data_IF_372642881329
#
_entry.id   IF_372642881329
#
_cell.length_a   1.000
_cell.length_b   1.000
_cell.length_c   1.000
_cell.angle_alpha   90.00
_cell.angle_beta   90.00
_cell.angle_gamma   90.00
#
_symmetry.space_group_name_H-M   'P 1'
#
loop_
_entity.id
_entity.type
_entity.pdbx_description
1 polymer ?
#
# COMPACT_ATOMS: atom_id res chain seq x y z
N UNK A 1 16.75 14.73 -23.82
CA UNK A 1 15.99 14.00 -23.01
C UNK A 1 16.49 13.06 -21.98
N UNK A 2 16.25 13.45 -20.71
CA UNK A 2 16.96 12.34 -19.48
C UNK A 2 16.66 10.86 -20.53
N UNK A 3 17.64 10.18 -20.84
CA UNK A 3 17.24 8.48 -20.87
C UNK A 3 16.37 8.27 -19.43
N UNK A 4 15.49 7.36 -19.91
CA UNK A 4 14.37 6.77 -18.77
C UNK A 4 15.20 5.74 -17.50
N UNK A 5 17.01 5.27 -17.46
CA UNK A 5 17.28 4.60 -16.96
C UNK A 5 17.92 6.02 -16.45
N UNK A 6 18.76 6.39 -16.58
CA UNK A 6 19.44 7.70 -15.33
C UNK A 6 17.86 8.33 -15.07
N UNK A 7 17.00 8.67 -15.95
CA UNK A 7 15.85 9.49 -14.60
C UNK A 7 15.83 8.14 -13.21
N UNK A 8 15.74 7.09 -13.69
CA UNK A 8 14.91 5.98 -12.00
C UNK A 8 16.47 6.07 -11.74
N UNK A 9 17.61 5.98 -11.68
CA UNK A 9 18.76 5.83 -10.83
C UNK A 9 19.13 7.25 -10.15
N UNK A 10 18.71 8.44 -10.63
CA UNK A 10 18.49 9.72 -9.99
C UNK A 10 16.94 9.64 -8.76
N UNK A 11 16.15 9.17 -9.51
CA UNK A 11 14.90 9.18 -8.25
C UNK A 11 15.19 8.25 -7.48
N UNK A 12 15.75 6.90 -7.44
CA UNK A 12 16.64 5.95 -6.17
C UNK A 12 17.16 6.87 -5.26
N UNK A 13 17.92 7.18 -6.09
CA UNK A 13 19.37 8.13 -4.99
C UNK A 13 18.64 9.23 -4.48
N UNK A 14 17.68 9.87 -4.73
CA UNK A 14 16.25 10.91 -4.18
C UNK A 14 15.75 10.11 -2.97
N UNK A 15 15.72 9.03 -3.33
CA UNK A 15 14.97 8.24 -2.28
C UNK A 15 15.68 7.74 -1.41
N UNK A 16 16.88 7.42 -1.40
CA UNK A 16 17.73 7.18 -0.22
C UNK A 16 17.76 8.19 0.46
N UNK A 17 18.33 9.42 -0.05
CA UNK A 17 18.04 10.49 1.13
C UNK A 17 17.42 11.18 1.37
N UNK A 18 15.63 11.51 0.96
CA UNK A 18 14.56 11.59 1.55
C UNK A 18 13.42 10.80 1.78
N UNK A 19 13.94 9.77 2.66
CA UNK A 19 13.30 8.46 3.18
C UNK A 19 12.02 8.99 4.04
N UNK A 20 11.90 9.99 4.56
CA UNK A 20 10.52 10.52 5.42
C UNK A 20 9.37 11.16 4.21
N UNK A 21 9.81 11.62 3.21
CA UNK A 21 9.06 12.01 2.21
C UNK A 21 7.76 11.79 1.90
N UNK A 22 6.65 12.36 1.47
CA UNK A 22 5.04 11.99 1.36
C UNK A 22 5.48 11.09 0.00
N UNK A 23 5.19 9.98 -0.45
CA UNK A 23 5.68 9.44 -1.87
C UNK A 23 4.23 10.28 -2.97
N UNK A 24 3.32 10.63 -2.75
CA UNK A 24 2.59 11.64 -3.40
C UNK A 24 3.33 12.77 -3.76
N UNK A 25 3.85 13.13 -2.89
CA UNK A 25 4.12 14.61 -3.03
C UNK A 25 5.49 14.41 -3.69
N UNK A 26 6.50 13.79 -3.95
CA UNK A 26 7.43 12.82 -4.37
C UNK A 26 7.01 12.52 -6.18
N UNK A 27 5.95 12.28 -5.89
CA UNK A 27 5.45 11.69 -7.69
C UNK A 27 5.01 12.52 -8.36
N UNK A 28 4.44 13.93 -7.80
CA UNK A 28 4.28 14.90 -8.20
C UNK A 28 5.18 15.96 -8.37
N UNK A 29 6.31 16.28 -7.92
CA UNK A 29 7.12 17.08 -7.97
C UNK A 29 8.12 16.69 -9.24
N UNK A 30 8.54 15.15 -8.87
CA UNK A 30 9.13 15.22 -10.21
C UNK A 30 8.44 14.42 -11.55
N UNK A 31 7.09 14.75 -11.78
CA UNK A 31 6.25 14.32 -12.85
C UNK A 31 6.03 13.06 -13.35
N UNK A 32 6.09 12.16 -12.33
CA UNK A 32 5.98 10.82 -12.31
C UNK A 32 5.03 10.17 -11.40
N UNK A 33 4.29 8.90 -11.97
CA UNK A 33 3.68 8.00 -11.14
C UNK A 33 3.86 7.95 -9.86
N UNK A 34 2.98 7.55 -8.84
CA UNK A 34 3.28 6.94 -7.74
C UNK A 34 4.05 5.49 -7.68
N UNK A 35 3.76 4.73 -8.52
CA UNK A 35 4.36 3.29 -8.94
C UNK A 35 5.83 3.73 -9.29
N UNK A 36 5.74 4.47 -10.37
CA UNK A 36 7.38 4.92 -10.49
C UNK A 36 8.22 5.37 -9.01
N UNK A 37 7.64 5.88 -8.42
CA UNK A 37 7.78 6.66 -7.17
C UNK A 37 8.76 5.29 -5.99
N UNK A 38 7.47 3.80 -6.13
CA UNK A 38 7.51 3.03 -5.29
C UNK A 38 8.73 1.92 -5.54
N UNK A 39 8.53 2.15 -7.04
CA UNK A 39 9.42 1.16 -8.11
C UNK A 39 11.18 1.50 -7.83
N UNK A 40 11.16 2.40 -7.05
CA UNK A 40 12.23 3.51 -6.95
C UNK A 40 12.95 3.21 -5.12
N UNK A 41 11.69 2.79 -4.97
CA UNK A 41 12.20 2.50 -3.15
C UNK A 41 13.34 0.90 -3.48
N UNK A 42 14.45 1.21 -2.77
CA UNK A 42 14.98 -0.40 -2.04
C UNK A 42 14.48 -1.36 -1.35
N UNK A 43 13.53 -1.23 -0.40
CA UNK A 43 12.97 -1.59 0.28
C UNK A 43 11.79 -2.24 -0.24
N UNK A 44 11.33 -1.87 -1.10
CA UNK A 44 9.28 -2.02 -1.18
C UNK A 44 9.63 -3.37 -1.87
N UNK A 45 8.80 -4.60 -1.80
CA UNK A 45 8.28 -5.58 -2.13
C UNK A 45 7.21 -5.34 -3.13
N UNK A 46 7.04 -5.21 -4.40
CA UNK A 46 6.51 -5.09 -5.32
C UNK A 46 5.77 -6.84 -5.97
N UNK A 47 4.32 -7.48 -6.06
CA UNK A 47 4.08 -8.08 -6.43
C UNK A 47 2.67 -7.84 -7.57
N UNK A 48 2.22 -9.00 -8.44
CA UNK A 48 1.43 -8.58 -9.36
C UNK A 48 0.01 -8.73 -8.59
N UNK A 49 -1.19 -7.20 -9.07
CA UNK A 49 -2.19 -7.60 -8.78
C UNK A 49 -3.19 -8.92 -8.91
N UNK A 50 -2.85 -9.91 -9.58
CA UNK A 50 -3.51 -10.94 -9.16
C UNK A 50 -3.68 -11.44 -7.61
N UNK A 51 -2.46 -11.29 -6.85
CA UNK A 51 -2.18 -11.73 -5.30
C UNK A 51 -3.34 -11.00 -4.59
N UNK A 52 -4.41 -9.99 -5.27
CA UNK A 52 -5.42 -9.26 -4.29
C UNK A 52 -5.98 -10.19 -3.45
N UNK A 53 -6.68 -11.41 -3.66
CA UNK A 53 -7.55 -12.25 -3.11
C UNK A 53 -6.67 -12.84 -2.03
N UNK A 54 -5.35 -12.97 -2.19
CA UNK A 54 -4.57 -14.04 -0.99
C UNK A 54 -4.05 -12.80 -0.45
N UNK A 55 -3.89 -11.27 -0.57
CA UNK A 55 -3.59 -10.60 0.18
C UNK A 55 -4.41 -9.99 1.58
N UNK A 56 -5.95 -9.35 0.76
CA UNK A 56 -6.82 -9.47 1.26
C UNK A 56 -7.62 -10.67 2.53
N UNK A 57 -7.39 -11.65 1.50
CA UNK A 57 -8.03 -12.77 2.80
C UNK A 57 -6.54 -12.79 3.76
N UNK A 58 -5.32 -12.99 3.69
CA UNK A 58 -4.69 -12.34 4.80
C UNK A 58 -4.66 -11.69 6.07
N UNK A 59 -4.77 -10.37 5.51
CA UNK A 59 -4.98 -9.01 6.30
C UNK A 59 -6.06 -9.04 6.61
N UNK A 60 -7.57 -9.66 6.35
CA UNK A 60 -8.94 -9.76 7.19
C UNK A 60 -8.30 -10.56 8.36
N UNK A 61 -7.27 -11.51 8.62
CA UNK A 61 -6.95 -12.22 9.83
C UNK A 61 -6.15 -11.48 10.56
N UNK A 62 -5.93 -10.00 10.46
CA UNK A 62 -4.98 -9.14 11.23
C UNK A 62 -5.36 -8.76 12.60
N UNK A 63 -6.91 -8.36 12.24
CA UNK A 63 -7.85 -7.44 13.53
C UNK A 63 -8.27 -5.82 13.21
N UNK A 64 -8.11 -5.32 13.82
CA UNK A 64 -7.48 -3.74 13.84
C UNK A 64 -6.85 -3.43 12.95
N UNK A 65 -6.54 -2.98 11.55
CA UNK A 65 -5.65 -2.32 10.56
C UNK A 65 -6.03 -0.61 10.49
N UNK A 66 -5.36 -0.01 9.98
CA UNK A 66 -6.11 1.30 9.57
C UNK A 66 -5.91 1.02 7.36
N UNK A 67 -7.02 1.21 7.17
CA UNK A 67 -7.24 1.28 5.43
C UNK A 67 -7.10 2.63 5.39
N UNK A 68 -7.06 3.24 4.10
CA UNK A 68 -6.55 4.52 4.11
C UNK A 68 -6.88 4.56 2.47
N UNK A 69 -8.04 5.84 1.65
CA UNK A 69 -8.03 6.26 0.30
C UNK A 69 -7.45 7.63 0.72
N UNK A 70 -6.38 8.06 -0.44
CA UNK A 70 -5.65 8.88 -0.20
C UNK A 70 -5.36 9.45 -2.20
N UNK A 71 -6.03 10.84 -2.21
CA UNK A 71 -6.40 11.29 -3.20
C UNK A 71 -6.11 12.85 -3.03
N UNK A 72 -6.28 13.81 -4.23
CA UNK A 72 -5.75 14.89 -4.24
C UNK A 72 -6.30 16.03 -3.37
N UNK A 73 -7.60 15.42 -3.25
CA UNK A 73 -9.15 16.39 -2.31
C UNK A 73 -9.24 15.86 -0.74
N UNK A 74 -8.56 14.81 -0.47
CA UNK A 74 -9.24 13.93 0.61
C UNK A 74 -8.34 12.43 0.77
N UNK A 75 -7.71 12.58 2.19
CA UNK A 75 -7.15 11.62 3.04
C UNK A 75 -8.46 11.04 4.10
N UNK A 76 -8.75 9.91 3.71
CA UNK A 76 -9.72 8.92 4.33
C UNK A 76 -9.14 8.15 5.42
N UNK A 77 -9.70 8.08 6.45
CA UNK A 77 -8.71 6.71 7.37
C UNK A 77 -9.89 6.32 7.96
N UNK A 78 -9.92 5.03 7.94
CA UNK A 78 -10.49 4.20 8.47
C UNK A 78 -9.88 2.59 9.25
N UNK A 79 -10.10 3.02 10.52
CA UNK A 79 -9.59 2.09 11.94
C UNK A 79 -10.53 0.68 12.02
N UNK A 80 -10.20 -0.06 12.17
CA UNK A 80 -11.22 -1.82 12.56
C UNK A 80 -10.34 -2.80 11.58
N UNK A 81 -11.41 -3.47 11.76
CA UNK A 81 -11.06 -5.07 11.06
C UNK A 81 -11.26 -4.78 9.30
N UNK A 82 -10.72 -5.79 8.24
CA UNK A 82 -10.88 -5.32 7.12
C UNK A 82 -12.27 -6.33 6.80
N UNK A 83 -13.43 -6.03 6.25
CA UNK A 83 -14.45 -6.39 6.06
C UNK A 83 -14.41 -8.23 5.02
N UNK A 84 -14.99 -8.84 4.82
CA UNK A 84 -14.29 -10.31 4.11
C UNK A 84 -15.10 -9.70 2.97
N UNK A 85 -14.66 -10.04 1.41
CA UNK A 85 -15.85 -9.57 0.59
C UNK A 85 -15.87 -11.32 -0.74
N UNK A 86 -16.67 -10.49 -1.61
CA UNK A 86 -17.19 -11.43 -2.49
C UNK A 86 -17.05 -11.20 -3.93
N UNK A 87 -16.57 -11.54 -5.08
CA UNK A 87 -16.27 -10.87 -6.43
C UNK A 87 -17.43 -11.66 -6.87
N UNK A 88 -18.66 -10.64 -7.60
CA UNK A 88 -19.71 -10.23 -8.20
C UNK A 88 -19.82 -9.16 -9.22
N UNK A 89 -20.49 -9.13 -10.37
CA UNK A 89 -20.70 -8.63 -11.51
C UNK A 89 -19.21 -6.77 -11.93
N UNK A 90 -18.13 -7.99 -11.30
CA UNK A 90 -16.95 -6.63 -11.76
C UNK A 90 -16.05 -6.62 -10.54
N UNK A 91 -16.66 -6.65 -9.05
CA UNK A 91 -16.20 -5.62 -7.89
C UNK A 91 -16.35 -7.29 -7.01
N UNK A 92 -15.26 -6.82 -6.16
CA UNK A 92 -15.25 -7.59 -4.75
C UNK A 92 -16.05 -6.37 -3.90
N UNK A 93 -16.85 -7.22 -3.81
CA UNK A 93 -17.70 -6.50 -2.92
C UNK A 93 -17.68 -6.47 -1.20
N UNK A 94 -17.41 -5.49 -0.52
CA UNK A 94 -16.96 -5.78 1.10
C UNK A 94 -18.29 -5.73 1.70
N UNK A 95 -18.36 -7.08 2.56
CA UNK A 95 -20.07 -6.87 3.29
C UNK A 95 -19.65 -6.24 4.14
N UNK A 96 -20.87 -5.69 4.44
CA UNK A 96 -21.17 -4.37 5.95
C UNK A 96 -20.35 -5.14 7.09
N UNK A 97 -19.40 -4.31 7.40
CA UNK A 97 -19.17 -4.40 9.00
C UNK A 97 -19.10 -3.28 9.45
N UNK A 98 -18.08 -2.96 11.07
CA UNK A 98 -18.25 -1.47 11.76
C UNK A 98 -17.36 -0.67 10.83
N UNK A 99 -18.07 0.14 9.96
CA UNK A 99 -17.46 1.51 9.49
C UNK A 99 -16.71 1.34 7.80
N UNK A 100 -16.50 -0.22 7.43
CA UNK A 100 -15.80 -0.22 6.42
C UNK A 100 -16.99 -1.19 5.55
N UNK A 101 -17.38 -0.32 4.34
CA UNK A 101 -18.22 -1.11 3.20
C UNK A 101 -17.85 -0.44 1.84
N UNK A 102 -18.71 -0.94 0.95
CA UNK A 102 -18.15 -0.87 -0.37
C UNK A 102 -17.95 -1.80 -1.47
N UNK A 103 -17.20 -1.16 -2.64
CA UNK A 103 -17.30 -2.38 -4.00
C UNK A 103 -15.58 -2.01 -4.33
N UNK A 104 -15.03 -3.03 -4.61
CA UNK A 104 -13.56 -2.34 -5.04
C UNK A 104 -13.52 -3.03 -6.73
N UNK A 105 -13.03 -2.98 -7.81
CA UNK A 105 -12.40 -2.68 -8.89
C UNK A 105 -11.15 -3.55 -8.88
N UNK A 106 -11.27 -4.65 -8.07
CA UNK A 106 -9.80 -5.77 -7.71
C UNK A 106 -9.22 -6.01 -9.14
N UNK A 107 -9.95 -6.13 -10.25
CA UNK A 107 -9.43 -6.32 -11.73
C UNK A 107 -8.77 -4.99 -12.36
N UNK A 108 -8.70 -3.86 -11.77
CA UNK A 108 -7.95 -2.86 -11.82
C UNK A 108 -6.69 -2.00 -10.95
N UNK A 109 -6.57 -3.84 -10.37
CA UNK A 109 -4.93 -3.95 -9.19
C UNK A 109 -4.17 -4.58 -10.10
N UNK A 110 -2.97 -3.24 -10.80
CA UNK A 110 -2.15 -3.84 -11.27
C UNK A 110 -0.85 -4.62 -10.43
N UNK A 111 -0.84 -3.70 -9.25
CA UNK A 111 0.55 -3.91 -8.55
C UNK A 111 0.12 -3.97 -6.87
N UNK A 112 0.70 -4.92 -6.03
CA UNK A 112 0.70 -4.47 -4.90
C UNK A 112 2.25 -4.32 -4.34
N UNK A 113 2.43 -3.21 -3.53
CA UNK A 113 3.89 -2.68 -3.25
C UNK A 113 3.57 -3.30 -1.32
N UNK A 114 4.52 -3.80 -0.96
CA UNK A 114 4.29 -3.80 0.97
C UNK A 114 5.78 -2.75 0.92
N UNK A 115 5.55 -1.59 2.06
CA UNK A 115 6.52 -1.00 2.52
C UNK A 115 6.65 -0.63 3.33
N UNK A 116 7.95 -1.19 4.21
CA UNK A 116 8.40 -0.65 5.55
C UNK A 116 9.23 0.56 5.14
N UNK A 117 9.10 1.17 6.08
CA UNK A 117 9.90 2.76 6.36
C UNK A 117 9.79 4.05 7.29
N UNK A 118 10.70 4.56 7.50
CA UNK A 118 10.27 5.29 8.61
C UNK A 118 9.36 7.03 7.78
N UNK A 119 8.43 7.12 8.43
CA UNK A 119 8.22 8.61 8.20
C UNK A 119 7.35 9.33 9.21
N UNK A 120 7.72 10.72 9.42
CA UNK A 120 7.26 11.04 10.13
C UNK A 120 8.05 10.93 11.49
N UNK A 121 8.86 10.46 11.58
CA UNK A 121 9.49 9.86 12.75
C UNK A 121 9.18 8.42 13.49
N UNK A 122 8.40 7.58 12.53
CA UNK A 122 7.46 6.68 12.95
C UNK A 122 7.70 5.78 11.80
N UNK A 123 8.06 4.14 12.40
CA UNK A 123 8.15 3.26 11.70
C UNK A 123 6.70 2.80 11.27
N UNK A 124 6.43 2.45 9.82
CA UNK A 124 5.55 2.18 9.31
C UNK A 124 5.56 1.29 8.62
N UNK A 125 4.93 0.31 8.44
CA UNK A 125 4.25 -0.89 7.61
C UNK A 125 2.94 -1.06 6.56
N UNK A 126 3.27 -0.89 5.19
CA UNK A 126 2.04 -0.48 4.17
C UNK A 126 2.49 -1.30 3.21
N UNK A 127 0.78 -1.19 2.59
CA UNK A 127 0.25 -2.83 1.65
C UNK A 127 -0.23 -1.30 0.75
N UNK A 128 0.31 -1.02 -0.37
CA UNK A 128 -0.31 -0.01 -1.33
C UNK A 128 -1.12 -1.33 -2.54
N UNK A 129 -2.19 -0.59 -3.08
CA UNK A 129 -2.89 -1.33 -4.41
C UNK A 129 -3.08 -0.21 -5.18
N UNK A 130 -2.32 -0.42 -6.26
CA UNK A 130 -2.01 0.38 -7.72
C UNK A 130 -2.48 0.04 -9.25
N UNK A 131 -3.36 0.72 -9.23
CA UNK A 131 -3.73 0.76 -10.46
C UNK A 131 -3.19 1.18 -11.40
N UNK A 132 -3.66 1.02 -12.93
CA UNK A 132 -2.71 0.71 -14.32
C UNK A 132 -2.38 2.27 -14.88
N UNK A 133 -3.24 3.18 -14.08
CA UNK A 133 -2.93 4.54 -14.05
C UNK A 133 -1.56 5.15 -13.37
N UNK A 134 -1.02 4.15 -12.54
CA UNK A 134 0.36 3.98 -11.80
C UNK A 134 -0.01 4.98 -10.58
N UNK A 135 -1.90 5.27 -9.90
CA UNK A 135 -2.14 5.82 -8.88
C UNK A 135 -2.15 4.57 -7.86
N UNK A 136 -2.39 5.04 -6.58
CA UNK A 136 -2.71 4.16 -5.80
C UNK A 136 -4.20 3.81 -5.80
N UNK A 137 -5.09 2.66 -5.31
CA UNK A 137 -6.15 3.01 -5.09
C UNK A 137 -7.06 3.20 -3.81
N UNK A 138 -5.69 2.58 -2.96
CA UNK A 138 -6.18 3.27 -1.26
C UNK A 138 -5.05 1.92 -1.01
N UNK A 139 -4.67 1.87 0.40
CA UNK A 139 -3.53 1.50 1.40
C UNK A 139 -3.74 0.90 2.70
N UNK A 140 -3.34 -0.20 3.30
CA UNK A 140 -3.66 -0.30 4.30
C UNK A 140 -2.01 -0.72 4.78
N UNK A 141 -2.21 0.02 6.23
CA UNK A 141 -1.04 -0.10 7.31
C UNK A 141 -1.61 -1.35 8.26
N UNK A 142 -0.35 -1.53 8.63
CA UNK A 142 -0.60 -1.98 10.24
C UNK A 142 -0.80 -1.32 11.03
N UNK A 143 -2.12 -1.85 11.86
CA UNK A 143 -2.10 -0.78 13.47
C UNK A 143 -1.53 -0.69 14.39
N UNK A 144 -1.77 0.32 15.31
CA UNK A 144 -0.86 0.31 15.94
C UNK A 144 -1.49 -0.23 17.44
N UNK A 145 -0.88 -0.26 18.51
CA UNK A 145 -0.96 -0.23 19.90
C UNK A 145 -1.40 1.23 20.60
N UNK A 146 -1.62 0.94 22.33
CA UNK A 146 -1.82 1.90 22.88
C UNK A 146 -0.99 3.48 22.96
N UNK A 147 0.43 2.68 22.70
CA UNK A 147 1.54 3.63 22.68
C UNK A 147 2.09 4.12 21.48
N UNK A 148 1.26 4.21 20.99
CA UNK A 148 1.50 4.25 19.05
C UNK A 148 2.76 3.33 18.24
N UNK A 149 2.92 2.17 18.79
CA UNK A 149 4.03 1.69 18.24
C UNK A 149 3.24 0.16 17.47
N UNK A 150 3.82 -0.22 16.23
CA UNK A 150 3.33 -1.16 15.31
C UNK A 150 2.88 -2.17 16.50
N UNK A 151 1.74 -2.69 15.67
CA UNK A 151 1.63 -4.44 16.43
C UNK A 151 2.22 -5.47 15.82
N UNK A 152 3.10 -5.89 17.46
CA UNK A 152 4.01 -6.79 16.92
C UNK A 152 3.64 -8.39 16.14
N UNK A 153 2.44 -8.41 16.35
CA UNK A 153 1.65 -9.80 15.55
C UNK A 153 1.85 -9.53 13.93
N UNK A 154 0.88 -8.49 14.09
CA UNK A 154 0.86 -8.08 12.56
C UNK A 154 1.85 -8.10 12.14
N UNK A 155 2.79 -7.09 12.06
CA UNK A 155 3.99 -7.18 11.75
C UNK A 155 4.78 -8.37 11.18
N UNK A 156 4.54 -9.40 12.01
CA UNK A 156 5.02 -10.70 11.74
C UNK A 156 4.37 -11.06 10.66
N UNK A 157 3.31 -11.30 10.48
CA UNK A 157 1.84 -11.53 9.64
C UNK A 157 2.93 -11.06 8.11
N UNK A 158 2.50 -9.44 8.58
CA UNK A 158 3.16 -8.84 7.06
C UNK A 158 4.38 -9.58 6.42
N UNK A 159 5.30 -9.60 7.59
CA UNK A 159 6.88 -10.08 6.93
C UNK A 159 6.54 -11.68 6.53
N UNK A 160 5.67 -12.27 6.97
CA UNK A 160 5.48 -13.54 6.62
C UNK A 160 4.75 -13.60 5.37
N UNK A 161 3.43 -12.78 5.14
CA UNK A 161 3.12 -12.55 4.10
C UNK A 161 4.00 -11.90 2.45
N UNK A 162 4.57 -11.08 2.96
CA UNK A 162 5.88 -10.78 1.82
C UNK A 162 6.80 -11.76 1.56
N UNK A 163 7.41 -12.57 2.20
CA UNK A 163 8.10 -13.97 2.54
C UNK A 163 7.33 -14.72 1.45
N UNK A 164 5.99 -14.70 1.50
CA UNK A 164 5.34 -16.12 0.95
C UNK A 164 5.28 -15.49 -0.52
N UNK A 165 5.06 -14.39 -0.55
CA UNK A 165 4.35 -13.89 -2.09
C UNK A 165 5.84 -13.43 -2.96
N UNK A 166 6.74 -13.92 -2.21
CA UNK A 166 8.37 -13.59 -3.01
C UNK A 166 8.45 -15.39 -3.51
N UNK A 167 7.93 -16.13 -3.19
CA UNK A 167 8.48 -17.60 -3.62
C UNK A 167 7.60 -17.54 -5.21
#
# INVERSE_FOLDING_TARGET
MVDKQTFNKKLAEYMQNNPEELLEKIAQDHQVTLTQVIQALPEAKIVDGNNFDTVWGEVSTWGDVMFLIHSGDIIAEISGELPPGKHSDKYFNLRHQKGLSGHIRAEHCQYIAFIERTFMKMSTASIVFLNHAGQSMFKIFVGRDEKHQLKTEQLEKYRTLVKNLAK
#
